data_IF_285912726974
#
_entry.id   IF_285912726974
#
_cell.length_a   1.000
_cell.length_b   1.000
_cell.length_c   1.000
_cell.angle_alpha   90.00
_cell.angle_beta   90.00
_cell.angle_gamma   90.00
#
_symmetry.space_group_name_H-M   'P 1'
#
loop_
_entity.id
_entity.type
_entity.pdbx_description
1 polymer ?
#
# COMPACT_ATOMS: atom_id res chain seq x y z
N UNK A 1 20.56 12.82 6.23
CA UNK A 1 20.14 11.90 7.27
C UNK A 1 19.67 10.55 7.15
N UNK A 2 19.86 9.48 8.00
CA UNK A 2 19.71 8.29 7.54
C UNK A 2 18.26 8.18 8.67
N UNK A 3 17.26 7.86 7.97
CA UNK A 3 15.66 8.09 8.27
C UNK A 3 15.67 6.97 9.27
N UNK A 4 15.77 6.91 10.47
CA UNK A 4 15.65 5.73 11.31
C UNK A 4 14.18 4.70 11.54
N UNK A 5 13.51 5.34 10.89
CA UNK A 5 12.08 4.94 11.50
C UNK A 5 11.21 5.75 10.04
N UNK A 6 9.86 5.00 9.88
CA UNK A 6 9.17 5.17 9.16
C UNK A 6 7.63 4.48 9.54
N UNK A 7 7.10 5.31 10.28
CA UNK A 7 5.63 4.15 11.31
C UNK A 7 6.40 3.16 12.17
N UNK A 8 6.06 1.68 11.69
CA UNK A 8 6.59 0.87 11.98
C UNK A 8 7.61 0.69 11.29
N UNK A 9 8.36 0.51 10.54
CA UNK A 9 9.10 0.25 9.77
C UNK A 9 10.49 0.66 10.36
N UNK A 10 11.56 -0.39 11.05
CA UNK A 10 12.67 0.12 11.46
C UNK A 10 14.00 0.36 10.23
N UNK A 11 14.99 0.67 10.31
CA UNK A 11 16.16 0.90 9.87
C UNK A 11 17.24 1.02 10.56
N UNK A 12 18.17 0.27 10.74
CA UNK A 12 19.60 0.39 11.22
C UNK A 12 20.53 1.51 10.22
N UNK A 13 21.72 1.86 10.77
CA UNK A 13 22.15 2.73 10.28
C UNK A 13 22.95 2.49 9.40
N UNK A 14 23.00 1.10 9.35
CA UNK A 14 23.92 0.56 7.94
C UNK A 14 22.83 0.11 6.66
N UNK A 15 21.98 0.79 6.89
CA UNK A 15 20.87 0.37 5.64
C UNK A 15 19.79 -0.32 5.64
N UNK A 16 19.82 -1.71 6.34
CA UNK A 16 19.34 -2.90 6.89
C UNK A 16 18.02 -2.55 7.18
N UNK A 17 17.06 -2.82 6.50
CA UNK A 17 15.24 -2.59 6.61
C UNK A 17 15.07 -4.19 7.39
N UNK A 18 14.15 -3.15 8.55
CA UNK A 18 13.35 -4.17 9.45
C UNK A 18 12.20 -5.32 8.48
N UNK A 19 11.92 -4.78 7.72
CA UNK A 19 10.59 -5.28 6.69
C UNK A 19 11.48 -6.39 6.17
N UNK A 20 10.81 -7.71 5.76
CA UNK A 20 11.13 -8.49 4.67
C UNK A 20 10.62 -7.98 3.36
N UNK A 21 11.41 -8.31 2.72
CA UNK A 21 11.24 -7.75 0.86
C UNK A 21 10.16 -8.89 0.40
N UNK A 22 9.32 -9.06 -1.02
CA UNK A 22 8.18 -9.77 -1.29
C UNK A 22 9.06 -10.96 -1.91
N UNK A 23 8.44 -12.17 -1.97
CA UNK A 23 9.49 -13.34 -2.53
C UNK A 23 9.01 -12.39 -4.14
N UNK A 24 9.78 -13.29 -4.40
CA UNK A 24 9.78 -13.10 -6.31
C UNK A 24 8.48 -13.95 -6.69
N UNK A 25 7.74 -13.44 -6.96
CA UNK A 25 6.61 -13.68 -7.97
C UNK A 25 5.27 -14.10 -7.08
N UNK A 26 5.54 -13.42 -5.66
CA UNK A 26 4.35 -13.45 -4.60
C UNK A 26 3.18 -12.79 -5.27
N UNK A 27 2.02 -13.25 -5.44
CA UNK A 27 0.99 -12.04 -5.38
C UNK A 27 0.83 -11.52 -3.86
N UNK A 28 1.49 -11.54 -3.17
CA UNK A 28 0.55 -10.97 -1.67
C UNK A 28 2.15 -9.57 -1.47
N UNK A 29 1.47 -9.51 -0.28
CA UNK A 29 2.89 -8.40 0.26
C UNK A 29 3.17 -8.79 1.66
N UNK A 30 4.59 -8.90 2.18
CA UNK A 30 5.41 -8.92 3.47
C UNK A 30 6.17 -8.10 3.52
N UNK A 31 5.91 -6.90 3.08
CA UNK A 31 6.78 -5.38 2.80
C UNK A 31 5.95 -4.35 3.76
N UNK A 32 6.28 -4.34 5.24
CA UNK A 32 5.19 -3.04 6.04
C UNK A 32 5.80 -1.76 5.20
N UNK A 33 6.63 -1.65 4.69
CA UNK A 33 6.29 -0.48 3.71
C UNK A 33 4.97 -0.23 2.85
N UNK A 34 5.21 -1.26 2.25
CA UNK A 34 3.73 -1.32 1.38
C UNK A 34 2.29 -1.49 2.00
N UNK A 35 2.42 -2.49 2.64
CA UNK A 35 1.26 -2.76 4.04
C UNK A 35 0.95 -1.03 4.53
N UNK A 36 2.31 -0.28 5.03
CA UNK A 36 1.68 0.73 5.64
C UNK A 36 1.17 2.00 4.90
N UNK A 37 2.07 2.08 3.27
CA UNK A 37 1.67 2.82 2.05
C UNK A 37 -0.36 2.80 2.18
N UNK A 38 -0.15 1.49 1.66
CA UNK A 38 -1.65 1.35 1.35
C UNK A 38 -2.37 0.88 2.47
N UNK A 39 -2.58 0.95 3.79
CA UNK A 39 -3.29 1.04 5.06
C UNK A 39 -3.49 2.56 4.73
N UNK A 40 -2.80 3.35 4.91
CA UNK A 40 -2.78 5.14 4.72
C UNK A 40 -3.39 5.45 3.49
N UNK A 41 -3.27 5.08 2.11
CA UNK A 41 -3.93 5.64 1.31
C UNK A 41 -5.54 4.81 0.90
N UNK A 42 -5.65 3.81 1.70
CA UNK A 42 -6.84 3.41 1.58
C UNK A 42 -7.80 3.91 2.50
N UNK A 43 -6.99 4.44 3.70
CA UNK A 43 -7.91 5.60 4.32
C UNK A 43 -8.17 6.82 3.63
N UNK A 44 -7.13 7.49 3.34
CA UNK A 44 -7.35 8.64 2.28
C UNK A 44 -8.37 8.75 1.08
N UNK A 45 -8.69 7.47 0.47
CA UNK A 45 -9.45 7.23 -0.38
C UNK A 45 -10.79 6.61 0.05
N UNK A 46 -10.84 6.47 1.26
CA UNK A 46 -12.32 6.23 1.81
C UNK A 46 -12.71 7.41 2.38
N UNK A 47 -11.86 8.29 3.11
CA UNK A 47 -12.01 9.53 3.21
C UNK A 47 -12.70 10.18 2.51
N UNK A 48 -12.01 10.05 1.40
CA UNK A 48 -11.99 11.91 -0.19
C UNK A 48 -13.23 11.02 -0.69
N UNK A 49 -13.53 9.47 -0.99
CA UNK A 49 -14.59 9.52 -1.14
C UNK A 49 -16.02 9.59 -0.51
N UNK A 50 -16.06 9.49 0.94
CA UNK A 50 -16.96 9.94 1.71
C UNK A 50 -17.25 11.32 1.28
N UNK A 51 -16.08 12.35 1.14
CA UNK A 51 -16.29 13.36 0.96
C UNK A 51 -17.14 14.22 0.02
N UNK A 52 -16.44 12.81 -1.36
CA UNK A 52 -17.13 13.28 -2.47
C UNK A 52 -18.39 13.42 -3.07
N UNK A 53 -19.14 11.83 -1.78
CA UNK A 53 -20.46 12.21 -1.85
C UNK A 53 -21.33 12.70 -1.10
N UNK A 54 -20.24 13.77 0.21
CA UNK A 54 -21.31 14.27 0.56
C UNK A 54 -21.58 15.59 0.21
N UNK A 55 -20.70 16.26 -0.38
CA UNK A 55 -20.47 17.58 -1.24
C UNK A 55 -20.98 17.36 -2.20
N UNK A 56 -21.76 16.31 -2.95
CA UNK A 56 -21.80 15.97 -4.39
C UNK A 56 -21.06 16.07 -5.79
N UNK A 57 -19.50 16.21 -5.29
CA UNK A 57 -18.33 16.23 -6.54
C UNK A 57 -18.50 14.64 -7.12
N UNK A 58 -19.00 15.24 -8.57
CA UNK A 58 -19.19 14.18 -9.21
C UNK A 58 -18.15 13.78 -10.13
N UNK A 59 -17.77 12.57 -10.71
CA UNK A 59 -16.52 11.80 -12.15
C UNK A 59 -16.71 13.01 -12.74
N UNK A 60 -15.53 13.36 -13.43
CA UNK A 60 -15.78 14.44 -14.45
C UNK A 60 -14.97 13.73 -15.89
N UNK A 61 -16.20 14.37 -17.03
CA UNK A 61 -16.01 13.59 -18.24
C UNK A 61 -14.93 13.70 -18.95
N UNK A 62 -14.10 14.31 -18.52
CA UNK A 62 -11.91 15.02 -18.99
C UNK A 62 -10.83 13.61 -18.93
N UNK A 63 -10.79 12.74 -19.56
CA UNK A 63 -10.07 11.77 -18.89
C UNK A 63 -9.16 11.46 -17.95
N UNK A 64 -8.11 12.42 -18.41
CA UNK A 64 -6.96 12.56 -17.08
C UNK A 64 -7.57 13.01 -15.95
N UNK A 65 -8.57 13.55 -15.44
CA UNK A 65 -9.26 14.06 -14.09
C UNK A 65 -10.17 12.90 -13.92
N UNK A 66 -11.08 12.46 -15.13
CA UNK A 66 -11.51 10.95 -14.59
C UNK A 66 -10.55 9.94 -13.79
N UNK A 67 -9.84 9.86 -14.23
CA UNK A 67 -8.75 8.69 -13.64
C UNK A 67 -8.15 9.17 -12.67
N UNK A 68 -7.91 10.74 -12.26
CA UNK A 68 -7.60 11.00 -11.09
C UNK A 68 -8.82 11.05 -9.83
N UNK A 69 -10.00 11.36 -10.68
CA UNK A 69 -11.11 11.16 -9.40
C UNK A 69 -10.98 9.74 -8.80
N UNK A 70 -10.97 8.73 -10.22
CA UNK A 70 -10.98 7.14 -9.44
C UNK A 70 -10.23 6.89 -8.82
N UNK A 71 -8.79 7.22 -8.80
CA UNK A 71 -7.49 6.99 -8.02
C UNK A 71 -7.93 7.83 -6.91
N UNK A 72 -8.08 9.16 -6.82
CA UNK A 72 -8.19 9.49 -4.97
C UNK A 72 -9.54 9.07 -4.68
N UNK A 73 -10.42 8.59 -4.90
CA UNK A 73 -11.74 8.36 -4.38
C UNK A 73 -11.75 6.33 -4.15
N UNK A 74 -10.65 5.91 -4.75
CA UNK A 74 -10.19 4.06 -4.58
C UNK A 74 -11.21 3.70 -5.29
N UNK A 75 -11.61 4.05 -6.47
CA UNK A 75 -12.66 3.74 -7.71
C UNK A 75 -11.80 3.22 -9.05
N UNK A 76 -10.72 3.12 -9.28
CA UNK A 76 -9.33 3.01 -10.13
C UNK A 76 -10.18 1.28 -10.35
N UNK A 77 -10.68 0.59 -11.82
CA UNK A 77 -10.59 -0.44 -11.65
C UNK A 77 -9.35 -1.03 -12.32
N UNK A 78 -9.62 -2.48 -12.17
CA UNK A 78 -7.94 -3.39 -12.95
C UNK A 78 -7.98 -2.91 -14.37
N UNK A 79 -9.05 -2.69 -15.15
CA UNK A 79 -9.56 -2.15 -16.59
C UNK A 79 -8.93 -0.88 -16.46
N UNK A 80 -9.13 0.32 -15.83
CA UNK A 80 -8.30 1.66 -15.66
C UNK A 80 -6.68 1.41 -15.84
N UNK A 81 -6.59 -0.03 -14.81
CA UNK A 81 -4.99 0.07 -14.75
C UNK A 81 -4.02 -0.69 -16.08
N UNK A 82 -5.06 -1.30 -16.44
CA UNK A 82 -4.54 -2.08 -17.69
C UNK A 82 -4.46 -0.71 -18.86
N UNK A 83 -5.82 -0.01 -19.29
CA UNK A 83 -5.34 1.12 -20.14
C UNK A 83 -4.39 2.01 -19.48
N UNK A 84 -3.79 2.20 -18.10
CA UNK A 84 -3.02 3.26 -17.84
C UNK A 84 -1.29 2.44 -17.95
N UNK A 85 -1.65 0.76 -18.18
CA UNK A 85 -0.25 0.17 -18.65
C UNK A 85 0.37 0.84 -20.05
N UNK A 86 -0.72 0.92 -20.74
CA UNK A 86 -0.24 1.12 -22.45
C UNK A 86 -0.29 2.74 -22.88
N UNK A 87 0.67 2.99 -23.58
CA UNK A 87 1.80 4.38 -23.91
C UNK A 87 0.34 4.86 -24.34
N UNK A 88 -0.64 4.90 -25.68
CA UNK A 88 -1.08 5.08 -26.87
C UNK A 88 -2.46 5.53 -25.58
N UNK A 89 -3.37 4.51 -25.03
CA UNK A 89 -3.69 5.86 -24.31
C UNK A 89 -3.75 6.60 -23.07
N UNK A 90 -2.89 6.35 -22.34
CA UNK A 90 -2.02 7.62 -21.93
C UNK A 90 -1.81 9.15 -22.78
N UNK A 91 -1.30 8.71 -23.67
CA UNK A 91 -1.26 9.65 -24.96
C UNK A 91 -2.60 10.58 -25.24
N UNK A 92 -3.13 9.45 -25.38
CA UNK A 92 -5.00 9.87 -25.90
C UNK A 92 -5.51 10.64 -24.49
N UNK A 93 -5.54 9.86 -23.31
CA UNK A 93 -6.12 10.44 -22.31
C UNK A 93 -5.23 12.49 -21.97
N UNK A 94 -3.86 12.15 -22.07
CA UNK A 94 -3.33 13.18 -21.05
C UNK A 94 -3.43 14.63 -22.36
N UNK A 95 -3.76 15.57 -21.51
CA UNK A 95 -3.36 16.43 -21.84
C UNK A 95 -1.37 17.30 -22.50
N UNK A 96 -1.11 16.70 -21.73
CA UNK A 96 0.95 17.03 -21.56
C UNK A 96 1.69 15.67 -21.33
N UNK A 97 2.75 15.73 -22.01
CA UNK A 97 3.78 14.75 -21.43
C UNK A 97 3.85 13.98 -20.05
N UNK A 98 3.97 15.30 -19.53
CA UNK A 98 4.20 15.48 -18.28
C UNK A 98 2.45 14.55 -17.16
N UNK A 99 1.40 14.78 -17.46
CA UNK A 99 -0.12 14.40 -17.52
C UNK A 99 -0.12 12.84 -17.52
N UNK A 100 0.74 12.76 -19.10
CA UNK A 100 0.84 11.18 -19.28
C UNK A 100 1.58 10.12 -18.69
N UNK A 101 2.47 10.90 -17.99
CA UNK A 101 3.65 10.29 -17.02
C UNK A 101 2.78 10.27 -15.44
N UNK A 102 2.34 11.13 -15.20
CA UNK A 102 1.47 11.27 -13.87
C UNK A 102 0.33 9.62 -14.21
N UNK A 103 -0.26 9.78 -15.26
CA UNK A 103 -1.23 8.22 -15.46
C UNK A 103 -0.31 7.31 -15.45
N UNK A 104 0.94 7.25 -16.04
CA UNK A 104 1.89 5.83 -15.61
C UNK A 104 2.19 5.40 -14.19
N UNK A 105 2.32 6.52 -13.57
CA UNK A 105 3.18 6.54 -12.49
C UNK A 105 2.23 6.22 -11.25
N UNK A 106 0.49 6.70 -11.65
CA UNK A 106 -0.95 6.17 -10.70
C UNK A 106 -1.59 4.88 -10.90
N UNK A 107 -1.02 4.05 -12.24
CA UNK A 107 -1.46 2.88 -12.36
C UNK A 107 -0.47 2.45 -12.04
N UNK A 108 0.59 2.53 -11.92
CA UNK A 108 1.95 1.82 -11.23
C UNK A 108 2.46 1.34 -10.02
N UNK A 109 1.19 2.66 -9.42
CA UNK A 109 1.29 2.78 -7.77
C UNK A 109 0.15 2.15 -7.55
N UNK A 110 -0.81 2.04 -7.98
CA UNK A 110 -2.08 1.30 -7.34
C UNK A 110 -1.72 -0.41 -8.02
N UNK A 111 -0.95 -0.51 -9.00
CA UNK A 111 -0.74 -2.20 -8.92
C UNK A 111 0.26 -2.46 -8.04
N UNK A 112 1.51 -1.61 -7.48
CA UNK A 112 2.46 -2.21 -6.95
C UNK A 112 2.06 -1.88 -5.37
N UNK A 113 1.21 -1.25 -5.06
CA UNK A 113 0.83 -1.04 -3.24
C UNK A 113 -0.62 -1.42 -3.32
N UNK A 114 -1.49 -0.54 -3.54
CA UNK A 114 -2.96 -0.96 -3.09
C UNK A 114 -3.66 -2.54 -3.32
N UNK A 115 -3.32 -2.61 -4.85
CA UNK A 115 -3.77 -4.00 -4.94
C UNK A 115 -2.85 -5.13 -4.15
N UNK A 116 -1.90 -4.80 -3.78
CA UNK A 116 -1.29 -6.01 -2.98
C UNK A 116 -1.27 -5.72 -1.31
N UNK A 117 -1.58 -4.02 -1.39
CA UNK A 117 -2.09 -4.46 0.15
C UNK A 117 -4.01 -4.83 0.38
N UNK A 118 -4.60 -4.68 -0.61
CA UNK A 118 -5.62 -5.85 -0.57
C UNK A 118 -6.10 -7.35 -0.74
N UNK A 119 -4.68 -7.17 -1.67
CA UNK A 119 -4.39 -8.69 -1.03
C UNK A 119 -4.06 -9.59 -0.21
N UNK A 120 -3.18 -8.58 0.56
CA UNK A 120 -2.51 -8.79 1.78
C UNK A 120 -4.02 -8.82 2.78
N UNK A 121 -4.73 -8.04 2.87
CA UNK A 121 -5.66 -8.01 3.53
C UNK A 121 -7.05 -9.35 3.52
N UNK A 122 -7.21 -9.81 2.22
CA UNK A 122 -7.65 -11.01 1.71
C UNK A 122 -7.10 -12.20 1.78
N UNK A 123 -5.79 -12.28 1.91
CA UNK A 123 -4.87 -13.33 2.34
C UNK A 123 -4.19 -13.40 3.94
N UNK A 124 -4.31 -12.11 4.84
CA UNK A 124 -4.24 -12.71 6.42
C UNK A 124 -5.49 -12.37 7.20
N UNK A 125 -5.69 -11.09 6.86
CA UNK A 125 -7.41 -10.94 6.87
C UNK A 125 -8.13 -11.90 6.94
N UNK A 126 -8.80 -12.21 5.81
CA UNK A 126 -9.92 -13.57 5.40
C UNK A 126 -10.91 -12.67 5.23
N UNK A 127 -11.99 -13.61 6.25
CA UNK A 127 -13.49 -12.53 6.82
C UNK A 127 -13.46 -11.44 7.71
N UNK A 128 -11.45 -11.31 7.92
CA UNK A 128 -11.68 -10.39 9.31
C UNK A 128 -10.84 -9.40 8.60
N UNK A 129 -10.95 -9.22 7.25
CA UNK A 129 -9.98 -8.20 6.58
C UNK A 129 -9.86 -6.68 7.13
N UNK A 130 -11.34 -5.91 7.11
CA UNK A 130 -11.49 -4.65 7.90
C UNK A 130 -10.93 -4.49 9.33
N UNK A 131 -10.64 -5.27 10.25
CA UNK A 131 -10.06 -5.74 11.66
C UNK A 131 -9.07 -5.48 11.31
N UNK A 132 -8.30 -6.51 10.44
CA UNK A 132 -6.85 -6.17 10.26
C UNK A 132 -6.33 -4.94 9.51
N UNK A 133 -7.21 -4.70 8.64
CA UNK A 133 -7.13 -2.79 8.30
C UNK A 133 -6.91 -1.78 9.08
N UNK A 134 -7.99 -1.90 9.98
CA UNK A 134 -8.02 -1.10 11.14
C UNK A 134 -6.89 -1.39 12.41
N UNK A 135 -6.64 -2.14 12.38
CA UNK A 135 -5.56 -2.59 13.59
C UNK A 135 -4.43 -2.60 13.09
N UNK A 136 -3.84 -2.57 11.83
CA UNK A 136 -2.37 -2.00 11.08
C UNK A 136 -2.69 -0.30 11.13
N UNK A 137 -3.99 0.42 11.01
CA UNK A 137 -3.71 1.75 10.73
C UNK A 137 -3.52 2.34 12.38
N UNK A 138 -3.96 1.63 13.03
CA UNK A 138 -3.99 2.12 14.46
C UNK A 138 -2.68 1.61 14.92
N UNK A 139 -1.89 1.13 14.90
CA UNK A 139 -0.38 0.39 15.26
C UNK A 139 0.13 1.23 14.19
N UNK A 140 -0.24 1.67 12.80
CA UNK A 140 0.63 3.21 12.51
C UNK A 140 0.94 4.03 12.91
N UNK A 141 -0.56 4.83 13.13
CA UNK A 141 -0.77 6.34 13.93
C UNK A 141 -0.34 6.51 15.06
N UNK A 142 -0.29 5.31 16.08
CA UNK A 142 -0.03 4.81 17.72
C UNK A 142 1.50 5.00 17.75
N UNK A 143 2.33 4.26 16.74
CA UNK A 143 3.37 3.52 16.89
C UNK A 143 3.39 2.42 17.59
N UNK A 144 2.62 1.54 17.96
CA UNK A 144 2.30 0.85 18.86
C UNK A 144 1.85 -0.53 18.21
N UNK A 145 2.82 -1.81 18.27
CA UNK A 145 2.41 -2.79 17.38
C UNK A 145 1.96 -3.90 18.08
N UNK A 146 1.86 -4.01 19.63
CA UNK A 146 1.57 -5.09 20.54
C UNK A 146 0.18 -5.33 19.94
N UNK A 147 -0.91 -4.45 19.68
CA UNK A 147 -2.07 -5.00 18.96
C UNK A 147 -2.21 -5.74 17.74
N UNK A 148 -1.42 -5.11 16.97
CA UNK A 148 -1.37 -6.09 15.52
C UNK A 148 -0.14 -7.02 15.68
N UNK A 149 0.54 -7.08 16.48
CA UNK A 149 1.11 -7.96 17.23
C UNK A 149 0.40 -9.53 17.84
N UNK A 150 -0.26 -9.33 18.82
CA UNK A 150 -1.36 -10.25 19.52
C UNK A 150 -2.77 -10.64 18.46
N UNK A 151 -3.11 -9.84 17.24
CA UNK A 151 -4.21 -10.04 16.55
C UNK A 151 -3.40 -11.53 15.54
N UNK A 152 -2.41 -10.87 15.17
CA UNK A 152 -1.72 -11.91 14.05
C UNK A 152 -1.44 -13.61 14.78
N UNK A 153 -0.87 -13.12 16.18
CA UNK A 153 -0.63 -14.22 17.13
C UNK A 153 -1.80 -15.03 17.06
N UNK A 154 -2.89 -14.46 17.39
CA UNK A 154 -4.43 -15.41 17.96
C UNK A 154 -4.45 -16.07 16.72
N UNK A 155 -4.45 -15.58 15.46
CA UNK A 155 -5.11 -16.12 14.55
C UNK A 155 -4.25 -16.86 13.52
N UNK A 156 -2.49 -16.85 13.59
CA UNK A 156 -2.03 -17.41 12.79
C UNK A 156 -1.16 -18.10 13.43
N UNK A 157 -0.90 -17.94 15.07
CA UNK A 157 0.05 -18.63 15.67
C UNK A 157 0.81 -17.82 16.57
N UNK A 158 1.59 -18.48 17.24
CA UNK A 158 2.79 -17.98 17.43
C UNK A 158 4.02 -17.47 16.77
N UNK A 159 4.79 -16.22 17.08
CA UNK A 159 5.63 -15.66 16.04
C UNK A 159 5.30 -15.21 14.67
N UNK A 160 3.52 -14.89 14.71
CA UNK A 160 2.84 -14.79 13.13
C UNK A 160 4.09 -13.61 12.98
N UNK A 161 3.78 -12.36 13.05
CA UNK A 161 4.26 -11.10 12.96
C UNK A 161 5.70 -10.84 12.44
N UNK A 162 6.49 -11.66 13.12
CA UNK A 162 8.19 -12.04 12.89
C UNK A 162 7.88 -12.99 11.59
N UNK A 163 7.46 -13.54 11.16
CA UNK A 163 7.30 -14.43 10.22
C UNK A 163 6.26 -14.11 9.08
N UNK A 164 5.97 -13.32 9.02
CA UNK A 164 5.32 -12.44 8.19
C UNK A 164 6.20 -11.00 7.88
N UNK A 165 6.76 -10.33 8.62
CA UNK A 165 7.28 -8.87 8.46
C UNK A 165 8.68 -9.19 8.22
N UNK A 166 9.46 -9.96 9.42
CA UNK A 166 10.63 -9.62 9.48
C UNK A 166 11.94 -10.35 8.97
N UNK A 167 12.67 -9.25 7.91
CA UNK A 167 13.95 -9.96 7.13
C UNK A 167 14.78 -10.42 8.02
N UNK A 168 15.08 -11.79 7.83
CA UNK A 168 16.00 -12.13 8.55
C UNK A 168 17.66 -11.55 8.21
N UNK A 169 17.92 -11.26 7.83
CA UNK A 169 18.59 -10.42 7.35
C UNK A 169 19.31 -9.18 8.44
N UNK A 170 18.53 -8.89 8.62
CA UNK A 170 17.66 -7.73 9.87
C UNK A 170 18.95 -7.94 10.76
N UNK A 171 18.72 -9.23 11.61
CA UNK A 171 19.10 -9.51 12.60
C UNK A 171 20.45 -10.05 12.80
N UNK A 172 20.83 -10.59 11.31
CA UNK A 172 22.39 -11.08 10.73
C UNK A 172 23.40 -10.32 11.56
N UNK A 173 24.85 -10.40 11.48
CA UNK A 173 25.81 -9.63 11.20
C UNK A 173 25.72 -8.84 10.38
N UNK A 174 26.38 -7.68 10.77
CA UNK A 174 27.31 -6.70 9.53
C UNK A 174 28.38 -7.59 9.03
N UNK A 175 27.93 -7.66 7.88
CA UNK A 175 29.05 -8.06 6.68
C UNK A 175 30.10 -7.12 6.25
N UNK A 176 31.29 -6.76 6.46
CA UNK A 176 32.31 -5.70 6.95
C UNK A 176 31.91 -6.18 4.72
N UNK A 177 32.51 -4.30 4.35
CA UNK A 177 32.32 -3.93 3.51
C UNK A 177 33.84 -4.71 2.77
#
# INVERSE_FOLDING_TARGET
MIRSQYGVNFRRHDGRTYSAPDLAGSPTTRNLGIVMEGASDREARTIARAAAQQYGIVEPATPVYRYAFRDITGRLTVVDTDDLARAEVRAAAAPSAAAAEFLRAMGGFERAIDARYERFLAEVGRDEAEDLHTTVLTSMITGVLTPLCAWLRQRRGPKAFESLFLSPAYFGPVRPA
#
